data_IF_571194474118
#
_entry.id   IF_571194474118
#
_cell.length_a   1.000
_cell.length_b   1.000
_cell.length_c   1.000
_cell.angle_alpha   90.00
_cell.angle_beta   90.00
_cell.angle_gamma   90.00
#
_symmetry.space_group_name_H-M   'P 1'
#
loop_
_entity.id
_entity.type
_entity.pdbx_description
1 polymer ?
#
# COMPACT_ATOMS: atom_id res chain seq x y z
N UNK A 1 1.66 -7.56 54.09
CA UNK A 1 2.18 -8.25 52.79
C UNK A 1 1.26 -8.41 51.64
N UNK A 2 0.12 -8.97 52.11
CA UNK A 2 -0.69 -9.15 50.59
C UNK A 2 -1.13 -8.10 49.71
N UNK A 3 -1.90 -7.44 50.86
CA UNK A 3 -2.24 -6.03 50.32
C UNK A 3 -1.21 -4.91 49.86
N UNK A 4 0.00 -4.71 50.36
CA UNK A 4 1.02 -4.36 49.61
C UNK A 4 1.20 -4.92 48.04
N UNK A 5 1.33 -6.21 47.89
CA UNK A 5 1.66 -6.77 46.84
C UNK A 5 0.57 -6.83 45.59
N UNK A 6 -1.03 -6.54 46.47
CA UNK A 6 -2.10 -6.46 45.32
C UNK A 6 -2.02 -5.01 44.67
N UNK A 7 -1.64 -4.04 45.65
CA UNK A 7 -1.70 -2.69 45.04
C UNK A 7 -0.69 -2.54 44.21
N UNK A 8 0.69 -2.90 44.36
CA UNK A 8 1.53 -3.01 43.40
C UNK A 8 1.30 -3.17 42.08
N UNK A 9 0.67 -4.35 42.46
CA UNK A 9 0.77 -5.35 40.74
C UNK A 9 -0.67 -4.63 39.84
N UNK A 10 -1.57 -4.06 40.96
CA UNK A 10 -2.61 -2.71 40.13
C UNK A 10 -2.33 -1.93 39.91
N UNK A 11 -1.06 -1.27 40.48
CA UNK A 11 -0.27 -0.31 39.52
C UNK A 11 0.35 -0.18 38.89
N UNK A 12 1.01 -1.52 38.36
CA UNK A 12 1.98 -2.05 37.53
C UNK A 12 1.39 -2.04 35.91
N UNK A 13 0.08 -2.72 36.88
CA UNK A 13 -1.07 -3.45 35.36
C UNK A 13 -1.72 -1.56 34.87
N UNK A 14 -1.97 -1.10 35.84
CA UNK A 14 -2.51 0.72 35.05
C UNK A 14 -1.10 0.81 34.77
N UNK A 15 0.03 1.30 34.47
CA UNK A 15 0.66 1.65 34.25
C UNK A 15 1.05 1.06 32.65
N UNK A 16 0.87 -0.67 32.69
CA UNK A 16 0.91 -1.01 31.28
C UNK A 16 -0.25 -0.50 30.79
N UNK A 17 -1.60 -0.68 30.99
CA UNK A 17 -2.21 -0.38 30.14
C UNK A 17 -2.34 1.01 29.96
N UNK A 18 -1.61 1.89 30.54
CA UNK A 18 -1.94 3.51 30.02
C UNK A 18 -0.65 4.11 28.91
N UNK A 19 0.39 2.92 29.47
CA UNK A 19 1.55 3.20 27.99
C UNK A 19 1.07 2.27 26.77
N UNK A 20 0.49 1.41 26.95
CA UNK A 20 -0.36 0.81 25.59
C UNK A 20 -1.47 2.01 25.13
N UNK A 21 -2.25 2.57 25.93
CA UNK A 21 -3.12 3.24 25.32
C UNK A 21 -2.43 4.31 24.53
N UNK A 22 -1.46 5.11 25.38
CA UNK A 22 -0.49 6.31 24.61
C UNK A 22 0.23 5.71 23.18
N UNK A 23 0.26 4.13 23.59
CA UNK A 23 1.42 3.64 22.29
C UNK A 23 0.31 3.71 20.80
N UNK A 24 -0.96 3.10 21.12
CA UNK A 24 -1.98 3.06 20.23
C UNK A 24 -2.45 4.12 20.12
N UNK A 25 -3.15 5.23 20.46
CA UNK A 25 -2.96 6.04 20.12
C UNK A 25 -2.21 7.09 19.35
N UNK A 26 -0.93 6.92 19.77
CA UNK A 26 0.59 7.53 18.88
C UNK A 26 0.36 6.96 17.28
N UNK A 27 0.36 5.49 16.94
CA UNK A 27 0.57 4.66 16.18
C UNK A 27 -0.81 5.03 15.11
N UNK A 28 -1.57 5.59 15.76
CA UNK A 28 -3.26 5.82 14.70
C UNK A 28 -3.42 7.62 14.73
N UNK A 29 -1.98 8.34 14.74
CA UNK A 29 -2.28 9.38 15.20
C UNK A 29 -3.31 9.96 15.53
N UNK A 30 -4.04 9.76 16.74
CA UNK A 30 -5.43 10.20 16.73
C UNK A 30 -5.79 11.38 17.00
N UNK A 31 -4.84 12.17 17.66
CA UNK A 31 -4.76 13.44 17.98
C UNK A 31 -4.48 15.06 16.10
N UNK A 32 -3.92 13.95 15.64
CA UNK A 32 -3.55 14.83 14.29
C UNK A 32 -4.54 15.70 13.39
N UNK A 33 -4.59 16.77 13.50
CA UNK A 33 -5.35 17.34 12.29
C UNK A 33 -4.66 18.03 11.29
N UNK A 34 -5.39 18.54 9.85
CA UNK A 34 -4.83 18.47 9.02
C UNK A 34 -4.71 20.16 8.94
N UNK A 35 -3.93 21.21 8.24
CA UNK A 35 -3.61 22.68 8.16
C UNK A 35 -3.61 22.19 6.51
N UNK A 36 -5.00 22.91 6.06
CA UNK A 36 -5.23 22.86 4.43
C UNK A 36 -3.60 23.43 3.52
N UNK A 37 -3.63 22.68 3.05
CA UNK A 37 -2.60 23.04 1.80
C UNK A 37 -3.21 23.03 0.82
N UNK A 38 -3.87 24.08 0.28
CA UNK A 38 -4.41 23.78 -1.52
C UNK A 38 -3.75 24.27 -2.47
N UNK A 39 -3.84 23.29 -3.93
CA UNK A 39 -3.61 23.31 -4.98
C UNK A 39 -4.55 24.25 -6.06
N UNK A 40 -3.94 25.22 -6.92
CA UNK A 40 -5.32 25.28 -7.64
C UNK A 40 -5.76 24.57 -8.69
N UNK A 41 -6.84 24.16 -8.77
CA UNK A 41 -7.38 23.67 -10.12
C UNK A 41 -7.83 22.24 -9.71
N UNK A 42 -7.80 22.02 -8.49
CA UNK A 42 -8.55 20.48 -8.47
C UNK A 42 -9.78 19.93 -8.74
N UNK A 43 -10.23 18.78 -9.75
CA UNK A 43 -11.32 18.65 -10.04
C UNK A 43 -11.10 17.25 -9.70
N UNK A 44 -12.75 16.28 -8.96
CA UNK A 44 -12.98 15.02 -8.78
C UNK A 44 -12.96 14.37 -10.27
N UNK A 45 -12.32 13.21 -10.34
CA UNK A 45 -12.52 12.54 -11.56
C UNK A 45 -13.98 12.08 -11.41
N UNK A 46 -14.83 12.32 -12.35
CA UNK A 46 -16.24 11.93 -12.47
C UNK A 46 -16.05 10.35 -12.64
N UNK A 47 -16.92 9.53 -12.26
CA UNK A 47 -16.76 7.81 -12.05
C UNK A 47 -16.28 7.55 -10.82
N UNK A 48 -15.50 8.02 -10.39
CA UNK A 48 -14.74 7.64 -8.60
C UNK A 48 -15.43 7.73 -8.03
N UNK A 49 -16.01 6.76 -7.20
CA UNK A 49 -17.08 7.28 -6.19
C UNK A 49 -16.50 5.90 -5.07
N UNK A 50 -15.84 4.81 -5.60
CA UNK A 50 -15.92 3.60 -4.27
C UNK A 50 -14.73 3.52 -4.36
N UNK A 51 -13.92 4.23 -3.81
CA UNK A 51 -12.14 4.21 -4.01
C UNK A 51 -11.20 3.92 -5.29
N UNK A 52 -10.39 4.41 -5.00
CA UNK A 52 -9.28 4.74 -5.77
C UNK A 52 -8.23 4.38 -4.99
N UNK A 53 -7.50 3.32 -4.31
CA UNK A 53 -6.92 2.99 -3.24
C UNK A 53 -5.20 2.70 -3.85
N UNK A 54 -5.31 2.41 -5.34
CA UNK A 54 -3.90 2.24 -5.60
C UNK A 54 -4.03 2.48 -6.99
N UNK A 55 -2.81 3.45 -7.81
CA UNK A 55 -2.37 3.85 -8.87
C UNK A 55 -1.39 3.41 -9.62
N UNK A 56 -1.03 3.53 -11.28
CA UNK A 56 0.28 3.48 -11.75
C UNK A 56 0.36 4.27 -13.06
N UNK A 57 1.01 5.12 -13.09
CA UNK A 57 0.94 5.84 -14.19
C UNK A 57 2.51 5.13 -15.74
N UNK A 58 2.11 4.78 -16.27
CA UNK A 58 2.72 4.14 -17.31
C UNK A 58 3.81 5.49 -18.42
N UNK A 59 5.18 5.56 -18.78
CA UNK A 59 5.15 6.69 -19.44
C UNK A 59 4.79 7.22 -20.60
N UNK A 60 3.77 6.57 -21.45
CA UNK A 60 2.92 7.29 -22.33
C UNK A 60 1.93 7.97 -21.60
N UNK A 61 1.56 8.45 -20.46
CA UNK A 61 0.40 8.81 -19.66
C UNK A 61 -0.82 8.03 -19.22
N UNK A 62 -0.69 6.98 -19.58
CA UNK A 62 -1.77 6.10 -19.24
C UNK A 62 -1.60 5.59 -17.97
N UNK A 63 -2.70 5.59 -16.68
CA UNK A 63 -2.92 5.60 -15.66
C UNK A 63 -3.90 4.69 -15.25
N UNK A 64 -3.26 2.97 -15.00
CA UNK A 64 -4.16 2.36 -14.19
C UNK A 64 -4.66 2.83 -12.74
N UNK A 65 -5.80 2.48 -12.52
CA UNK A 65 -6.27 2.56 -11.31
C UNK A 65 -7.08 1.71 -10.61
N UNK A 66 -6.71 1.18 -9.74
CA UNK A 66 -7.53 -0.16 -8.88
C UNK A 66 -8.80 0.18 -7.78
N UNK A 67 -9.83 -0.08 -8.48
CA UNK A 67 -11.08 0.51 -7.49
C UNK A 67 -12.08 -0.07 -7.00
N UNK A 68 -12.68 -0.32 -5.96
CA UNK A 68 -13.87 -0.95 -5.63
C UNK A 68 -13.47 -1.95 -4.42
N UNK A 69 -12.01 -1.67 -3.64
CA UNK A 69 -11.48 -2.29 -2.44
C UNK A 69 -12.51 -2.53 -2.07
N UNK A 70 -12.59 -3.48 -1.15
CA UNK A 70 -13.08 -4.18 0.21
C UNK A 70 -12.26 -5.12 1.11
N UNK A 71 -11.69 -3.75 1.73
CA UNK A 71 -10.47 -4.22 2.57
C UNK A 71 -11.91 -4.71 4.25
N UNK A 72 -10.98 -6.31 5.11
CA UNK A 72 -12.00 -6.07 6.42
C UNK A 72 -11.30 -4.97 7.29
N UNK A 73 -12.87 -4.88 7.78
CA UNK A 73 -12.72 -3.66 9.14
C UNK A 73 -12.27 -1.96 8.43
N UNK A 74 -12.34 -2.03 6.77
CA UNK A 74 -12.20 -0.75 6.15
C UNK A 74 -14.06 -0.78 5.61
N UNK A 75 -14.14 1.20 5.57
CA UNK A 75 -15.60 1.16 5.21
C UNK A 75 -15.53 1.48 3.71
N UNK A 76 -16.55 0.20 3.01
CA UNK A 76 -16.87 0.49 1.73
C UNK A 76 -18.02 0.95 1.37
N UNK A 77 -18.35 1.71 0.38
CA UNK A 77 -19.37 1.96 -0.07
C UNK A 77 -20.50 1.49 -1.20
N UNK A 78 -19.61 0.51 -1.73
CA UNK A 78 -20.43 -0.27 -2.50
C UNK A 78 -19.94 -1.83 -2.47
N UNK A 79 -20.46 -2.50 -1.23
CA UNK A 79 -19.91 -4.20 -0.56
C UNK A 79 -20.49 -4.81 -1.55
N UNK A 80 -22.00 -4.74 -2.63
CA UNK A 80 -22.40 -5.26 -3.16
C UNK A 80 -21.53 -6.24 -4.37
N UNK A 81 -20.73 -4.88 -5.19
CA UNK A 81 -20.61 -4.88 -6.24
C UNK A 81 -18.70 -5.37 -6.03
N UNK A 82 -17.79 -6.17 -7.62
CA UNK A 82 -16.91 -6.87 -7.41
C UNK A 82 -16.01 -4.99 -7.76
N UNK A 83 -14.83 -5.35 -7.12
CA UNK A 83 -13.76 -3.95 -7.89
C UNK A 83 -13.56 -3.96 -9.07
N UNK A 84 -12.68 -3.38 -9.60
CA UNK A 84 -12.25 -2.88 -11.07
C UNK A 84 -11.20 -2.22 -11.09
N UNK A 85 -10.65 -2.78 -12.13
CA UNK A 85 -9.34 -1.55 -12.46
C UNK A 85 -9.95 -0.90 -13.57
N UNK A 86 -9.43 0.43 -13.32
CA UNK A 86 -9.63 1.29 -14.56
C UNK A 86 -8.30 1.78 -15.45
N UNK A 87 -8.76 2.95 -16.37
CA UNK A 87 -8.15 3.39 -17.06
C UNK A 87 -8.24 4.81 -17.30
N UNK A 88 -7.50 5.39 -17.21
CA UNK A 88 -7.49 6.93 -17.91
C UNK A 88 -6.22 7.35 -18.33
N UNK A 89 -6.53 8.48 -19.52
CA UNK A 89 -5.55 8.78 -20.21
C UNK A 89 -4.81 9.95 -20.15
N UNK A 90 -3.79 10.23 -19.11
CA UNK A 90 -3.32 11.86 -18.87
C UNK A 90 -2.89 12.67 -19.66
N UNK A 91 -3.26 12.79 -20.80
CA UNK A 91 -2.52 13.59 -22.06
C UNK A 91 -3.87 14.27 -22.68
N UNK A 92 -5.06 13.59 -22.24
CA UNK A 92 -6.08 14.43 -22.63
C UNK A 92 -6.53 15.73 -21.82
N UNK A 93 -7.32 16.54 -22.09
CA UNK A 93 -7.45 18.20 -21.37
C UNK A 93 -8.00 17.91 -20.37
N UNK A 94 -9.17 16.91 -20.40
CA UNK A 94 -10.56 16.75 -19.15
C UNK A 94 -10.48 15.05 -19.21
N UNK A 95 -9.54 14.38 -18.85
CA UNK A 95 -9.66 12.88 -19.07
C UNK A 95 -10.63 12.40 -18.14
N UNK A 96 -10.97 11.00 -18.85
CA UNK A 96 -12.28 10.37 -18.01
C UNK A 96 -11.69 9.10 -18.07
N UNK A 97 -12.76 8.64 -16.83
CA UNK A 97 -11.85 6.95 -16.59
C UNK A 97 -12.90 5.87 -16.87
N UNK A 98 -12.93 4.88 -18.16
CA UNK A 98 -13.02 3.74 -18.78
C UNK A 98 -12.92 2.60 -17.87
N UNK A 99 -13.50 1.56 -17.53
CA UNK A 99 -13.22 0.21 -16.82
C UNK A 99 -12.66 -0.28 -17.88
N UNK A 100 -11.64 -1.39 -17.82
CA UNK A 100 -10.85 -2.00 -18.51
C UNK A 100 -11.72 -3.37 -18.47
N UNK A 101 -12.07 -4.22 -19.48
CA UNK A 101 -12.52 -5.42 -19.66
C UNK A 101 -11.70 -6.53 -19.39
N UNK A 102 -11.91 -7.54 -18.20
CA UNK A 102 -11.27 -8.51 -17.95
C UNK A 102 -11.38 -9.60 -19.19
N UNK A 103 -10.40 -10.21 -19.79
CA UNK A 103 -11.05 -12.07 -20.37
C UNK A 103 -9.75 -12.52 -19.71
N UNK A 104 -10.35 -13.71 -20.48
CA UNK A 104 -9.41 -14.69 -19.55
C UNK A 104 -10.45 -16.08 -18.85
N UNK A 105 -10.78 -17.27 -19.26
CA UNK A 105 -11.69 -18.33 -19.00
C UNK A 105 -11.59 -18.99 -17.16
N UNK A 106 -10.38 -18.97 -17.16
CA UNK A 106 -10.09 -19.50 -15.81
C UNK A 106 -10.35 -17.78 -15.02
N UNK A 107 -10.58 -16.98 -14.73
CA UNK A 107 -10.90 -15.79 -14.04
C UNK A 107 -12.01 -15.49 -13.65
N UNK A 108 -12.37 -15.62 -12.25
CA UNK A 108 -13.76 -15.51 -11.16
C UNK A 108 -13.76 -14.01 -11.14
N UNK A 109 -14.09 -13.08 -12.26
CA UNK A 109 -14.78 -12.07 -11.68
C UNK A 109 -15.24 -11.75 -10.88
N UNK A 110 -16.31 -12.22 -10.58
CA UNK A 110 -17.29 -12.29 -9.79
C UNK A 110 -16.58 -11.64 -8.70
N UNK A 111 -15.75 -12.59 -7.52
CA UNK A 111 -14.74 -12.44 -6.63
C UNK A 111 -13.96 -11.47 -6.62
N UNK A 112 -13.49 -10.58 -7.65
CA UNK A 112 -12.67 -9.72 -7.74
C UNK A 112 -12.95 -8.59 -6.79
N UNK A 113 -11.46 -8.52 -6.26
CA UNK A 113 -11.77 -6.97 -5.28
C UNK A 113 -9.89 -7.13 -5.46
N UNK A 114 -9.38 -6.10 -6.44
CA UNK A 114 -8.18 -5.73 -6.03
C UNK A 114 -7.87 -4.80 -5.30
N UNK A 115 -6.59 -4.48 -4.93
CA UNK A 115 -5.88 -3.33 -3.97
C UNK A 115 -5.12 -3.23 -4.38
N UNK A 116 -3.44 -3.25 -4.21
CA UNK A 116 -2.23 -2.74 -5.01
C UNK A 116 -1.89 -3.60 -6.50
N UNK A 117 -1.35 -2.49 -7.07
CA UNK A 117 -0.94 -3.12 -8.37
C UNK A 117 0.40 -2.62 -8.76
N UNK A 118 0.60 -3.15 -9.29
CA UNK A 118 2.45 -2.84 -10.14
C UNK A 118 2.42 -2.99 -11.86
N UNK A 119 3.01 -2.00 -12.51
CA UNK A 119 3.29 -2.37 -14.19
C UNK A 119 4.58 -2.66 -13.99
N UNK A 120 4.64 -3.81 -15.09
CA UNK A 120 5.88 -3.97 -15.80
C UNK A 120 5.79 -4.08 -16.88
N UNK A 121 7.11 -3.23 -18.19
CA UNK A 121 6.93 -3.44 -19.57
C UNK A 121 8.07 -3.65 -19.49
N UNK A 122 8.32 -5.46 -20.72
CA UNK A 122 9.34 -5.90 -20.81
C UNK A 122 10.02 -5.51 -22.16
N UNK A 123 10.56 -6.10 -22.60
CA UNK A 123 11.65 -5.47 -23.83
C UNK A 123 11.07 -5.50 -25.20
N UNK A 124 9.99 -6.41 -25.50
CA UNK A 124 8.73 -6.56 -26.75
C UNK A 124 7.70 -5.13 -26.47
N UNK A 125 8.17 -4.17 -25.37
CA UNK A 125 6.92 -3.04 -24.67
C UNK A 125 5.37 -4.25 -24.78
N UNK A 126 5.80 -5.13 -24.30
CA UNK A 126 4.69 -5.90 -23.41
C UNK A 126 4.20 -5.52 -22.11
N UNK A 127 3.05 -4.32 -21.72
CA UNK A 127 2.64 -4.37 -20.45
C UNK A 127 2.00 -5.13 -19.62
N UNK A 128 2.74 -5.66 -18.46
CA UNK A 128 2.17 -6.76 -17.66
C UNK A 128 1.28 -5.59 -16.55
N UNK A 129 0.25 -6.27 -16.06
CA UNK A 129 -0.48 -5.37 -14.48
C UNK A 129 -0.60 -6.60 -14.26
N UNK A 130 0.60 -6.57 -12.79
CA UNK A 130 -0.17 -7.76 -11.53
C UNK A 130 -0.52 -6.55 -10.44
N UNK A 131 -1.39 -7.50 -10.18
CA UNK A 131 -2.90 -6.87 -8.99
C UNK A 131 -2.91 -7.63 -7.79
N UNK A 132 -2.66 -7.41 -6.70
CA UNK A 132 -2.91 -7.78 -5.60
C UNK A 132 -4.32 -8.07 -5.41
N UNK A 133 -5.02 -9.08 -5.41
CA UNK A 133 -6.77 -9.68 -5.28
C UNK A 133 -6.97 -10.38 -3.92
N UNK A 134 -8.18 -9.87 -3.50
CA UNK A 134 -8.60 -10.60 -2.19
C UNK A 134 -10.02 -11.66 -2.17
N UNK A 135 -10.05 -12.54 -3.30
CA UNK A 135 -11.08 -13.24 -3.58
C UNK A 135 -11.44 -13.94 -2.12
N UNK A 136 -12.85 -14.04 -2.04
CA UNK A 136 -13.12 -15.00 -0.61
C UNK A 136 -12.63 -14.92 0.55
N UNK A 137 -12.08 -13.65 0.55
CA UNK A 137 -11.30 -13.48 1.81
C UNK A 137 -9.68 -14.18 2.04
N UNK A 138 -9.57 -14.64 0.82
CA UNK A 138 -7.71 -15.29 0.77
C UNK A 138 -6.94 -13.81 -0.06
N UNK A 139 -5.73 -14.14 -0.44
CA UNK A 139 -4.85 -12.67 -1.06
C UNK A 139 -4.43 -13.70 -2.15
N UNK A 140 -4.15 -13.22 -3.29
CA UNK A 140 -3.36 -13.47 -4.38
C UNK A 140 -2.83 -12.84 -5.16
N UNK A 141 -2.00 -12.77 -6.37
CA UNK A 141 -1.56 -11.66 -6.97
C UNK A 141 -1.93 -12.08 -8.51
N UNK A 142 -2.49 -11.73 -9.66
CA UNK A 142 -3.19 -11.72 -10.42
C UNK A 142 -2.28 -11.32 -11.52
N UNK A 143 -1.72 -11.64 -12.31
CA UNK A 143 -1.00 -11.36 -13.73
C UNK A 143 -2.23 -10.85 -15.07
N UNK A 144 -1.84 -9.79 -15.28
CA UNK A 144 -2.23 -9.87 -16.40
C UNK A 144 -1.97 -8.99 -17.80
N UNK A 145 -1.89 -9.67 -18.99
CA UNK A 145 -1.03 -8.44 -20.01
C UNK A 145 -2.60 -7.54 -20.41
N UNK A 146 -1.95 -6.18 -20.45
CA UNK A 146 -2.91 -5.23 -20.93
C UNK A 146 -2.71 -5.48 -22.45
N UNK A 147 -3.95 -4.63 -23.22
CA UNK A 147 -4.22 -4.91 -24.67
C UNK A 147 -4.49 -3.81 -24.78
N UNK A 148 -4.20 -2.43 -25.17
CA UNK A 148 -4.40 -0.91 -25.43
C UNK A 148 -5.49 -0.84 -26.53
N UNK A 149 -4.73 -1.52 -27.69
CA UNK A 149 -6.41 -1.12 -28.59
C UNK A 149 -7.58 -1.72 -28.51
N UNK A 150 -7.73 -3.00 -27.79
CA UNK A 150 -8.84 -3.41 -26.88
C UNK A 150 -9.44 -2.83 -25.49
N UNK A 151 -8.49 -1.87 -25.18
CA UNK A 151 -8.67 -0.90 -24.14
C UNK A 151 -9.07 -2.82 -22.44
N UNK A 152 -8.46 -3.61 -22.75
CA UNK A 152 -8.94 -4.69 -22.02
C UNK A 152 -7.49 -5.34 -21.39
N UNK A 153 -7.62 -6.31 -20.40
CA UNK A 153 -6.78 -7.34 -19.20
C UNK A 153 -6.95 -8.30 -19.84
N UNK A 154 -6.06 -9.00 -20.49
CA UNK A 154 -6.19 -10.24 -20.58
C UNK A 154 -5.23 -11.29 -19.38
N UNK A 155 -6.22 -12.02 -18.47
CA UNK A 155 -5.45 -13.03 -17.03
C UNK A 155 -4.65 -14.07 -17.27
N UNK A 156 -3.54 -13.45 -17.41
CA UNK A 156 -2.50 -14.58 -17.89
C UNK A 156 -2.21 -16.19 -16.14
N UNK A 157 -2.12 -15.35 -15.56
CA UNK A 157 -2.05 -16.21 -14.05
C UNK A 157 -2.58 -15.60 -12.59
N UNK A 158 -2.99 -16.50 -11.94
CA UNK A 158 -3.26 -16.35 -10.63
C UNK A 158 -1.83 -17.32 -9.55
N UNK A 159 -1.29 -15.96 -9.33
CA UNK A 159 0.09 -16.10 -7.82
C UNK A 159 -0.20 -16.23 -6.74
N UNK A 160 -0.18 -17.60 -6.40
CA UNK A 160 -0.40 -17.60 -5.00
C UNK A 160 0.70 -18.46 -3.94
N UNK A 161 1.22 -18.39 -3.14
CA UNK A 161 1.94 -18.69 -2.15
C UNK A 161 2.07 -18.91 -0.45
N UNK A 162 2.52 -20.22 0.10
CA UNK A 162 2.38 -19.75 1.67
C UNK A 162 2.77 -18.66 2.31
N UNK A 163 3.79 -17.43 1.98
CA UNK A 163 4.44 -16.37 2.52
C UNK A 163 3.62 -15.36 1.78
N UNK A 164 2.21 -15.15 0.95
CA UNK A 164 1.75 -14.40 0.44
C UNK A 164 0.32 -14.65 1.42
N UNK A 165 -0.28 -14.54 2.88
CA UNK A 165 -0.78 -15.07 3.11
C UNK A 165 -2.01 -13.44 3.33
N UNK A 166 -1.68 -12.44 3.09
CA UNK A 166 -2.05 -11.18 3.65
C UNK A 166 -1.42 -9.79 2.67
N UNK A 167 -1.34 -9.82 1.01
CA UNK A 167 -0.68 -8.88 1.15
C UNK A 167 -1.84 -7.45 0.87
N UNK A 168 -0.28 -6.44 0.89
CA UNK A 168 -1.51 -5.22 0.71
C UNK A 168 -1.39 -4.98 -0.89
N UNK A 169 0.19 -4.71 -1.19
CA UNK A 169 0.63 -3.89 -2.21
C UNK A 169 2.24 -4.35 -2.42
N UNK A 170 2.47 -4.80 -3.98
CA UNK A 170 4.04 -5.25 -4.83
C UNK A 170 4.29 -4.31 -5.57
N UNK A 171 5.64 -4.23 -5.91
CA UNK A 171 6.42 -3.82 -6.89
C UNK A 171 7.20 -4.93 -7.91
N UNK A 172 6.08 -4.70 -9.44
CA UNK A 172 6.75 -5.62 -10.45
C UNK A 172 8.79 -5.57 -10.85
N UNK A 173 9.42 -6.52 -10.28
CA UNK A 173 10.96 -6.34 -11.39
C UNK A 173 10.95 -7.38 -12.51
N UNK A 174 9.79 -7.84 -12.93
CA UNK A 174 9.66 -8.80 -14.29
C UNK A 174 8.50 -9.41 -14.49
N UNK A 175 7.60 -9.73 -15.03
CA UNK A 175 6.54 -10.64 -15.56
C UNK A 175 5.81 -11.13 -14.40
N UNK A 176 6.18 -11.65 -13.75
CA UNK A 176 5.99 -12.92 -12.43
C UNK A 176 6.96 -12.92 -11.40
N UNK A 177 7.51 -11.59 -11.10
CA UNK A 177 8.78 -11.51 -10.84
C UNK A 177 8.29 -10.23 -9.69
N UNK A 178 8.41 -10.02 -8.17
CA UNK A 178 7.89 -9.26 -7.28
C UNK A 178 8.16 -9.20 -6.53
N UNK A 179 8.66 -7.95 -5.71
CA UNK A 179 8.21 -7.91 -3.71
C UNK A 179 6.59 -7.30 -3.32
N UNK A 180 6.77 -8.18 -2.55
CA UNK A 180 5.27 -7.78 -1.80
C UNK A 180 5.24 -7.64 -0.32
N UNK A 181 4.55 -7.04 -0.03
CA UNK A 181 3.87 -6.36 1.74
C UNK A 181 3.13 -7.39 2.24
N UNK A 182 2.90 -8.14 2.87
CA UNK A 182 1.86 -8.22 4.02
C UNK A 182 1.92 -7.55 4.62
N UNK A 183 0.47 -7.18 4.86
CA UNK A 183 0.05 -6.21 5.92
C UNK A 183 0.22 -6.65 7.48
N UNK A 184 -0.50 -8.03 7.64
CA UNK A 184 -0.64 -8.38 8.76
C UNK A 184 -0.20 -10.26 8.56
N UNK A 185 0.47 -10.84 9.84
CA UNK A 185 1.01 -12.18 9.87
C UNK A 185 -0.29 -13.26 9.82
N UNK A 186 -1.35 -13.10 10.71
CA UNK A 186 -2.62 -13.68 10.84
C UNK A 186 -3.45 -13.60 9.41
N UNK A 187 -4.11 -14.66 9.31
CA UNK A 187 -5.42 -14.88 8.39
C UNK A 187 -6.69 -14.54 9.04
N UNK A 188 -6.53 -14.30 9.91
CA UNK A 188 -7.97 -15.04 10.56
C UNK A 188 -8.84 -13.37 10.64
N UNK A 189 -9.86 -12.72 10.72
CA UNK A 189 -9.79 -11.53 11.00
C UNK A 189 -9.80 -10.76 12.24
N UNK A 190 -10.31 -11.95 12.79
CA UNK A 190 -10.62 -11.23 14.52
C UNK A 190 -8.74 -11.19 15.38
N UNK A 191 -8.14 -12.26 14.41
CA UNK A 191 -6.29 -12.66 15.14
C UNK A 191 -5.75 -10.80 14.66
N UNK A 192 -5.89 -10.56 13.24
CA UNK A 192 -5.32 -9.53 12.70
C UNK A 192 -5.79 -8.02 13.56
N UNK A 193 -6.99 -7.98 14.08
CA UNK A 193 -7.58 -7.18 14.79
C UNK A 193 -6.67 -6.92 15.57
N UNK A 194 -6.66 -8.36 16.93
CA UNK A 194 -5.59 -8.19 17.76
C UNK A 194 -3.89 -7.79 17.57
N UNK A 195 -3.59 -8.66 16.58
CA UNK A 195 -2.14 -8.17 16.00
C UNK A 195 -2.01 -6.53 15.68
N UNK A 196 -2.82 -5.61 15.44
CA UNK A 196 -2.83 -4.45 14.92
C UNK A 196 -3.25 -3.89 16.18
N UNK A 197 -3.84 -4.45 17.32
CA UNK A 197 -4.08 -3.48 19.20
C UNK A 197 -3.09 -3.69 19.48
N UNK A 198 -2.35 -5.04 19.70
CA UNK A 198 -1.36 -5.40 20.65
C UNK A 198 -0.04 -4.32 19.96
N UNK A 199 0.06 -4.25 18.49
CA UNK A 199 1.48 -3.97 17.91
C UNK A 199 2.44 -4.97 17.76
N UNK A 200 2.02 -5.91 17.48
CA UNK A 200 3.03 -7.23 17.40
C UNK A 200 4.12 -6.90 16.69
N UNK A 201 3.90 -6.26 15.16
CA UNK A 201 4.55 -5.73 14.52
C UNK A 201 5.11 -6.89 13.83
N UNK A 202 4.10 -7.92 13.38
CA UNK A 202 5.20 -8.83 12.73
C UNK A 202 4.86 -8.87 11.55
N UNK A 203 4.42 -7.96 10.46
CA UNK A 203 4.25 -7.85 9.37
C UNK A 203 5.90 -7.68 8.70
N UNK A 204 5.62 -8.32 6.85
CA UNK A 204 6.79 -8.37 6.35
C UNK A 204 6.85 -8.66 4.73
N UNK A 205 7.75 -8.36 4.39
CA UNK A 205 8.25 -8.24 3.24
C UNK A 205 8.41 -9.95 2.37
N UNK A 206 8.05 -10.00 1.39
CA UNK A 206 8.63 -11.07 0.35
C UNK A 206 8.91 -10.60 -0.84
N UNK A 207 9.81 -11.73 -1.38
CA UNK A 207 10.55 -11.56 -2.70
C UNK A 207 10.12 -12.92 -3.35
N UNK A 208 9.12 -12.88 -4.75
CA UNK A 208 8.51 -14.25 -5.18
C UNK A 208 8.97 -14.30 -6.44
N UNK A 209 9.39 -14.80 -7.15
CA UNK A 209 9.55 -15.42 -8.21
C UNK A 209 8.89 -17.08 -8.62
N UNK A 210 8.86 -17.40 -9.86
CA UNK A 210 8.79 -18.92 -10.24
C UNK A 210 9.36 -19.64 -9.21
N UNK A 211 10.79 -19.35 -9.73
CA UNK A 211 11.83 -20.77 -8.62
C UNK A 211 12.06 -20.20 -7.34
N UNK A 212 11.92 -19.06 -6.83
CA UNK A 212 12.50 -18.91 -5.47
C UNK A 212 11.15 -17.77 -4.70
N UNK A 213 11.18 -17.76 -3.33
CA UNK A 213 10.18 -17.18 -2.87
C UNK A 213 10.71 -17.30 -1.41
N UNK A 214 10.82 -15.88 -0.75
CA UNK A 214 11.39 -15.63 0.36
C UNK A 214 11.20 -14.57 0.86
N UNK A 215 11.37 -14.72 2.53
CA UNK A 215 11.41 -13.21 2.74
C UNK A 215 12.27 -12.59 3.33
N UNK A 216 12.16 -11.22 2.85
CA UNK A 216 13.41 -10.20 3.04
C UNK A 216 13.36 -9.19 3.56
N UNK A 217 12.09 -8.77 4.52
CA UNK A 217 12.14 -7.47 5.31
C UNK A 217 11.51 -8.44 6.55
N UNK A 218 10.97 -8.35 7.76
CA UNK A 218 10.17 -8.29 8.70
C UNK A 218 10.15 -7.35 9.89
N UNK A 219 9.52 -7.74 10.63
CA UNK A 219 9.27 -6.94 12.17
C UNK A 219 8.82 -5.55 11.63
N UNK A 220 7.23 -5.32 10.67
CA UNK A 220 7.40 -3.84 10.62
C UNK A 220 5.64 -4.35 11.15
N UNK A 221 5.10 -2.69 11.27
CA UNK A 221 3.93 -2.70 11.92
C UNK A 221 3.09 -2.02 11.07
N UNK A 222 2.37 -3.04 10.32
CA UNK A 222 1.25 -2.99 9.22
C UNK A 222 2.46 -2.73 7.82
N UNK A 223 3.46 -2.83 7.30
CA UNK A 223 4.04 -2.73 5.75
C UNK A 223 2.23 -2.75 4.59
N UNK A 224 2.73 -1.58 4.12
CA UNK A 224 1.83 -1.16 3.17
C UNK A 224 1.94 -1.30 1.58
N UNK A 225 2.59 0.65 1.14
CA UNK A 225 2.68 0.67 0.23
C UNK A 225 4.13 0.05 0.04
N UNK A 226 4.80 -0.36 -1.42
CA UNK A 226 5.60 -0.89 -1.42
C UNK A 226 6.85 -0.40 -3.33
N UNK A 227 7.61 0.32 -3.42
CA UNK A 227 8.20 0.75 -4.65
C UNK A 227 9.53 0.53 -4.96
N UNK A 228 10.31 0.78 -6.05
CA UNK A 228 11.82 0.94 -6.11
C UNK A 228 12.31 1.68 -6.95
N UNK A 229 13.74 2.23 -6.88
CA UNK A 229 14.14 3.39 -7.38
C UNK A 229 13.89 3.03 -8.98
N UNK A 230 14.43 4.47 -9.57
CA UNK A 230 14.31 3.88 -11.38
C UNK A 230 15.39 3.04 -11.57
N UNK A 231 16.66 3.10 -10.85
CA UNK A 231 18.09 2.60 -11.27
C UNK A 231 18.00 0.55 -10.70
N UNK A 232 16.92 0.56 -10.17
CA UNK A 232 16.82 -0.86 -9.67
C UNK A 232 17.43 -1.00 -8.17
N UNK A 233 18.45 -0.20 -7.78
CA UNK A 233 19.02 -0.28 -6.55
C UNK A 233 18.54 -0.02 -5.26
N UNK A 234 17.54 0.58 -5.03
CA UNK A 234 16.46 0.66 -3.62
C UNK A 234 15.07 0.44 -3.91
N UNK A 235 14.55 -0.31 -2.83
CA UNK A 235 13.21 -0.44 -2.23
C UNK A 235 13.20 0.26 -0.96
N UNK A 236 11.56 0.81 -1.26
CA UNK A 236 11.01 1.70 -0.38
C UNK A 236 9.78 0.95 0.57
N UNK A 237 9.55 1.07 1.67
CA UNK A 237 8.90 0.14 2.08
C UNK A 237 7.92 1.34 2.75
N UNK A 238 6.96 1.63 3.09
CA UNK A 238 5.85 2.28 3.93
C UNK A 238 5.21 0.76 4.96
N UNK A 239 5.91 1.90 6.13
CA UNK A 239 5.59 0.95 7.66
C UNK A 239 4.18 2.22 8.28
N UNK A 240 2.72 1.61 7.98
CA UNK A 240 1.86 2.90 7.78
C UNK A 240 1.70 3.03 9.05
N UNK A 241 1.93 2.48 10.68
CA UNK A 241 1.55 2.21 11.90
C UNK A 241 2.75 3.14 12.31
N UNK A 242 3.53 2.57 12.32
CA UNK A 242 5.12 3.43 12.74
C UNK A 242 5.41 4.32 11.68
N UNK A 243 4.65 5.08 11.43
CA UNK A 243 4.88 6.48 10.34
C UNK A 243 6.29 6.58 9.68
N UNK A 244 6.79 5.11 9.24
CA UNK A 244 7.79 5.31 8.23
C UNK A 244 7.88 4.90 6.75
N UNK A 245 8.78 5.69 5.97
CA UNK A 245 8.76 5.06 4.81
C UNK A 245 10.69 4.23 5.17
N UNK A 246 10.78 2.65 4.77
CA UNK A 246 12.02 2.47 4.96
C UNK A 246 12.49 1.87 3.64
N UNK A 247 14.01 2.22 3.70
CA UNK A 247 14.66 2.22 2.95
C UNK A 247 15.76 1.13 2.37
N UNK A 248 16.08 0.38 1.62
CA UNK A 248 16.35 -1.03 1.70
C UNK A 248 17.31 -1.08 0.46
N UNK A 249 18.61 -0.72 0.48
CA UNK A 249 19.57 -1.43 -0.73
C UNK A 249 19.15 -2.69 -1.30
N UNK A 250 19.02 -2.79 -2.48
CA UNK A 250 18.52 -4.00 -3.75
C UNK A 250 19.85 -4.93 -3.62
N UNK A 251 19.98 -6.23 -3.25
CA UNK A 251 20.75 -6.39 -4.17
C UNK A 251 20.79 -7.74 -5.39
N UNK A 252 21.99 -8.04 -6.23
CA UNK A 252 21.88 -8.22 -7.46
C UNK A 252 20.60 -10.10 -7.44
N UNK A 253 21.50 -10.57 -5.98
CA UNK A 253 20.80 -11.82 -5.39
C UNK A 253 19.13 -11.49 -4.85
N UNK A 254 18.44 -9.99 -5.28
CA UNK A 254 16.92 -9.71 -5.03
C UNK A 254 16.98 -10.19 -3.18
N UNK A 255 17.88 -9.90 -2.18
CA UNK A 255 18.02 -9.36 -0.84
C UNK A 255 18.37 -8.34 -0.47
N UNK A 256 17.59 -8.01 0.46
CA UNK A 256 17.59 -6.36 0.81
C UNK A 256 18.30 -6.13 1.69
N UNK A 257 18.78 -5.05 2.25
CA UNK A 257 19.64 -4.72 3.82
C UNK A 257 18.67 -3.67 3.86
N UNK A 258 18.75 -2.85 4.90
CA UNK A 258 18.31 -1.87 5.42
C UNK A 258 19.28 -0.52 5.62
N UNK A 259 18.86 0.54 4.79
CA UNK A 259 19.67 1.42 4.91
C UNK A 259 19.41 2.64 5.79
N UNK A 260 18.30 3.10 5.71
CA UNK A 260 17.74 4.20 6.69
C UNK A 260 16.08 4.07 6.51
N UNK A 261 15.78 4.48 7.72
CA UNK A 261 14.00 4.73 8.01
C UNK A 261 14.16 6.61 7.67
N UNK A 262 13.04 6.95 7.20
CA UNK A 262 12.45 8.54 7.48
C UNK A 262 11.21 8.55 7.90
N UNK A 263 11.33 9.30 9.12
CA UNK A 263 9.72 9.48 10.17
C UNK A 263 9.25 10.63 9.32
N UNK A 264 7.87 10.49 9.40
CA UNK A 264 6.87 10.99 9.37
C UNK A 264 5.69 11.31 10.49
N UNK A 265 5.05 12.75 10.39
CA UNK A 265 3.79 12.73 11.56
C UNK A 265 2.78 12.50 10.29
N UNK A 266 2.64 11.21 9.92
CA UNK A 266 1.18 10.42 9.29
C UNK A 266 1.66 9.38 8.56
N UNK A 267 0.53 8.48 8.99
CA UNK A 267 0.85 7.14 8.32
C UNK A 267 0.64 7.12 6.70
N UNK A 268 1.58 6.78 6.79
CA UNK A 268 1.82 6.64 5.08
C UNK A 268 1.29 4.94 4.61
N UNK A 269 1.00 6.01 3.20
CA UNK A 269 0.30 4.70 2.47
C UNK A 269 0.84 4.00 1.26
N UNK A 270 0.63 4.17 0.21
CA UNK A 270 1.17 3.81 -1.22
C UNK A 270 2.00 4.71 -1.43
N UNK A 271 3.39 4.68 -2.07
CA UNK A 271 4.18 5.16 -2.68
C UNK A 271 4.44 4.59 -3.98
N UNK A 272 4.37 6.24 -4.83
CA UNK A 272 4.42 6.11 -6.23
C UNK A 272 5.96 6.51 -6.34
N UNK A 273 6.89 6.41 -7.38
CA UNK A 273 7.98 6.66 -7.90
C UNK A 273 8.33 7.26 -9.60
N UNK A 274 8.62 8.94 -9.57
CA UNK A 274 8.65 9.44 -10.43
C UNK A 274 10.01 9.03 -11.13
N UNK A 275 9.89 8.37 -12.25
CA UNK A 275 10.91 7.66 -12.77
C UNK A 275 12.20 8.93 -13.45
N UNK A 276 11.40 9.97 -13.28
CA UNK A 276 13.03 10.65 -14.02
C UNK A 276 13.35 11.50 -12.90
N UNK A 277 12.87 11.90 -11.49
CA UNK A 277 13.64 12.28 -10.53
C UNK A 277 14.21 11.40 -9.44
N UNK A 278 13.18 10.17 -9.27
CA UNK A 278 13.27 9.28 -8.27
C UNK A 278 12.69 9.71 -7.26
N UNK A 279 12.05 11.39 -6.91
CA UNK A 279 11.45 11.09 -5.82
C UNK A 279 10.27 10.80 -5.74
N UNK A 280 9.68 10.31 -4.42
CA UNK A 280 8.68 9.54 -3.57
C UNK A 280 7.55 10.66 -3.87
N UNK A 281 6.14 9.77 -4.37
CA UNK A 281 5.01 10.57 -3.98
C UNK A 281 4.40 9.42 -2.95
N UNK A 282 3.99 10.10 -1.61
CA UNK A 282 3.14 9.13 -0.70
C UNK A 282 1.71 9.74 -0.61
N UNK A 283 0.72 8.68 -0.67
CA UNK A 283 -0.53 8.54 -0.22
C UNK A 283 -0.84 9.15 1.26
N UNK A 284 -1.36 9.84 2.16
CA UNK A 284 -1.38 9.35 3.63
C UNK A 284 -2.55 9.56 4.16
N UNK A 285 -2.35 9.46 5.35
CA UNK A 285 -3.81 9.40 6.24
C UNK A 285 -3.02 9.90 7.50
N UNK A 286 -3.77 11.45 7.42
CA UNK A 286 -3.12 12.04 8.60
C UNK A 286 -3.49 11.79 9.96
N UNK A 287 -4.63 11.10 10.41
CA UNK A 287 -5.56 10.41 11.25
C UNK A 287 -5.91 9.19 11.21
N UNK A 288 -5.60 8.32 11.70
CA UNK A 288 -6.25 6.57 11.64
C UNK A 288 -6.91 6.17 12.07
N UNK A 289 -7.34 7.18 12.81
CA UNK A 289 -8.61 6.48 14.01
C UNK A 289 -9.89 7.34 12.68
N UNK A 290 -9.87 8.11 11.58
CA UNK A 290 -10.90 8.39 11.42
C UNK A 290 -10.98 7.57 10.10
N UNK A 291 -9.64 6.94 9.52
CA UNK A 291 -9.81 5.87 8.49
C UNK A 291 -10.25 4.39 9.10
N UNK A 292 -9.88 3.66 9.87
CA UNK A 292 -9.82 2.16 10.56
C UNK A 292 -11.43 2.47 11.24
N UNK A 293 -12.03 3.56 11.65
CA UNK A 293 -13.47 3.91 12.49
C UNK A 293 -13.81 5.05 11.56
N UNK A 294 -14.30 4.97 10.64
CA UNK A 294 -15.15 5.62 9.77
C UNK A 294 -16.49 6.30 9.82
N UNK A 295 -16.84 7.86 10.03
CA UNK A 295 -17.75 8.22 10.70
C UNK A 295 -17.98 9.25 9.90
N UNK A 296 -19.15 9.46 9.17
CA UNK A 296 -19.87 10.28 8.09
C UNK A 296 -19.95 11.73 8.32
N UNK A 297 -19.76 12.20 10.16
CA UNK A 297 -20.04 13.15 10.29
C UNK A 297 -18.36 14.15 10.85
N UNK A 298 -17.59 12.81 10.87
CA UNK A 298 -16.13 13.65 10.96
C UNK A 298 -14.98 12.16 10.07
N UNK A 299 -14.79 12.14 8.58
CA UNK A 299 -14.62 11.89 7.39
C UNK A 299 -12.71 11.86 7.67
N UNK A 300 -12.05 10.62 7.35
CA UNK A 300 -10.49 11.02 6.77
C UNK A 300 -10.14 11.75 5.85
N UNK A 301 -9.67 13.00 6.04
CA UNK A 301 -8.70 14.07 5.36
C UNK A 301 -7.26 13.14 4.40
N UNK A 302 -7.28 14.22 3.67
CA UNK A 302 -6.13 13.52 2.40
C UNK A 302 -4.76 14.25 2.81
N UNK A 303 -3.70 13.66 2.61
CA UNK A 303 -2.23 14.05 2.75
C UNK A 303 -1.27 13.95 1.41
N UNK A 304 -0.64 14.15 0.80
CA UNK A 304 0.58 13.93 -0.16
C UNK A 304 1.72 14.15 0.24
N UNK A 305 2.62 13.48 0.46
CA UNK A 305 4.40 13.77 0.46
C UNK A 305 4.87 13.85 -0.72
N UNK A 306 5.84 14.78 -1.01
CA UNK A 306 7.05 14.69 -2.10
C UNK A 306 8.16 14.78 -0.95
N UNK A 307 8.43 12.82 -1.40
CA UNK A 307 10.07 13.16 -0.75
C UNK A 307 11.41 13.05 -1.89
N UNK A 308 12.05 13.79 -2.00
CA UNK A 308 13.30 14.21 -2.42
C UNK A 308 14.25 13.31 -2.23
N UNK A 309 14.69 12.59 -2.82
CA UNK A 309 16.14 11.50 -2.63
C UNK A 309 17.57 11.69 -3.29
N UNK A 310 18.22 12.40 -2.49
CA UNK A 310 19.20 12.95 -2.97
C UNK A 310 20.72 11.60 -2.34
N UNK A 311 21.71 10.87 -3.53
CA UNK A 311 22.28 10.65 -3.00
C UNK A 311 23.04 11.49 -2.75
N UNK A 312 23.97 11.61 -1.56
CA UNK A 312 25.42 11.87 -1.07
C UNK A 312 26.17 11.32 -0.62
N UNK A 313 27.34 10.85 -1.18
CA UNK A 313 28.48 10.08 -0.95
C UNK A 313 28.00 8.52 -0.94
N UNK A 314 26.79 8.29 -0.97
CA UNK A 314 26.27 6.68 -1.32
C UNK A 314 25.39 6.73 -0.39
N UNK A 315 25.07 7.92 0.47
CA UNK A 315 23.96 7.60 1.89
C UNK A 315 23.10 8.89 1.04
N UNK A 316 21.72 8.53 0.84
CA UNK A 316 20.20 9.38 0.87
C UNK A 316 19.91 9.81 1.97
N UNK A 317 19.80 11.11 1.50
CA UNK A 317 19.35 12.86 1.76
C UNK A 317 17.45 12.94 1.58
N UNK A 318 17.11 13.11 2.29
CA UNK A 318 15.43 13.18 1.99
C UNK A 318 15.05 14.74 2.25
N UNK A 319 14.38 15.31 1.80
CA UNK A 319 13.91 16.64 1.69
C UNK A 319 11.83 16.71 0.97
N UNK A 320 10.93 16.79 2.37
CA UNK A 320 9.51 16.45 1.96
C UNK A 320 9.42 17.49 1.90
N UNK A 321 8.32 18.29 0.97
CA UNK A 321 7.47 18.64 1.03
C UNK A 321 5.34 18.07 0.97
N UNK A 322 4.50 18.53 1.73
CA UNK A 322 3.54 18.15 2.15
C UNK A 322 2.62 19.62 1.33
N UNK A 323 1.20 18.61 1.03
CA UNK A 323 0.06 19.27 0.14
C UNK A 323 -1.02 18.20 1.13
N UNK A 324 -1.97 19.03 1.54
CA UNK A 324 -3.36 18.45 2.16
C UNK A 324 -4.21 19.68 2.27
N UNK A 325 -5.69 17.99 2.44
CA UNK A 325 -7.09 18.63 1.72
C UNK A 325 -7.79 17.87 3.51
#
# INVERSE_FOLDING_TARGET
>A
MAKLIVLTLLGMGLALFKNHQFSYQTRLNALREVQPIELPNCNLVKGIETGSEDLEILPNGLAFISSGLQYPGIKSFNPNNPGKILLMDLNEEDPTVLELGITGSKFDLSSFNPHGISTFTDEDNAVYLLVVNHPDAKSTVELFKFQEEEKSLLHLKTIRHKLLPNLNDIVAVGPEHFYATNDHYFLDPYLRSWEMYLGLAWSYVVYYSPSEVRVVAEGLDFANGINISPDGKYVYVAELLAHKIHVYEKHANWTLTPLKSLDFNTLVDNISVDPETGDLWVGCHPNGMKVFFYDSENPPASEVYRTIVIMFNGNPFCLSLVFGY
#
